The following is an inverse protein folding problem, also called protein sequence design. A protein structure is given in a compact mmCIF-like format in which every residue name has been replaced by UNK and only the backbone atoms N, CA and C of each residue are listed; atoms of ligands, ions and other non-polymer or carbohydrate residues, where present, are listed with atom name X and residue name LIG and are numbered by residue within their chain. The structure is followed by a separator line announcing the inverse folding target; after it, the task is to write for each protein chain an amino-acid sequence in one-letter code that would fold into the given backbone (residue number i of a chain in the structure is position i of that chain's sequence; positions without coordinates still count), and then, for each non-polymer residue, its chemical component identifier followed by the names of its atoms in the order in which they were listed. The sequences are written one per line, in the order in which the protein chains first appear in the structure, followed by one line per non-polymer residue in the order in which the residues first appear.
data_IF_086833851750
#
_entry.id   IF_086833851750
#
_cell.length_a   1.000
_cell.length_b   1.000
_cell.length_c   1.000
_cell.angle_alpha   90.00
_cell.angle_beta   90.00
_cell.angle_gamma   90.00
#
_symmetry.space_group_name_H-M   'P 1'
#
loop_
_entity.id
_entity.type
_entity.pdbx_description
1 polymer ?
#
# COMPACT_ATOMS: atom_id res chain seq x y z
N UNK A 1 9.52 -15.10 13.68
CA UNK A 1 8.74 -15.43 12.08
C UNK A 1 7.74 -13.94 11.87
N UNK A 2 8.32 -13.17 10.78
CA UNK A 2 7.04 -12.21 10.09
C UNK A 2 6.66 -12.46 9.18
N UNK A 3 5.32 -11.78 8.83
CA UNK A 3 4.39 -11.75 7.69
C UNK A 3 4.99 -10.40 7.05
N UNK A 4 4.96 -10.68 5.75
CA UNK A 4 4.72 -9.26 4.96
C UNK A 4 4.30 -9.48 3.40
N UNK A 5 3.67 -8.47 3.18
CA UNK A 5 2.98 -8.08 1.93
C UNK A 5 3.61 -7.70 0.84
N UNK A 6 3.96 -8.00 -0.79
CA UNK A 6 4.34 -7.05 -1.07
C UNK A 6 3.78 -7.75 -2.21
N UNK A 7 3.66 -6.55 -3.75
CA UNK A 7 2.82 -6.32 -4.67
C UNK A 7 3.87 -5.71 -5.87
N UNK A 8 4.11 -6.54 -7.03
CA UNK A 8 4.86 -6.34 -8.42
C UNK A 8 4.29 -5.60 -9.36
N UNK A 9 5.16 -5.08 -10.12
CA UNK A 9 5.00 -3.89 -11.14
C UNK A 9 3.85 -4.47 -12.24
N UNK A 10 3.76 -5.89 -12.28
CA UNK A 10 2.90 -6.78 -13.22
C UNK A 10 1.25 -7.09 -12.63
N UNK A 11 1.34 -5.97 -11.31
CA UNK A 11 0.00 -6.75 -10.49
C UNK A 11 0.13 -7.92 -9.86
N UNK A 12 1.29 -9.13 -9.54
CA UNK A 12 1.57 -9.71 -8.99
C UNK A 12 1.79 -9.52 -7.38
N UNK A 13 1.79 -10.67 -6.68
CA UNK A 13 2.43 -10.20 -5.28
C UNK A 13 2.08 -11.48 -4.62
N UNK A 14 2.33 -11.11 -3.31
CA UNK A 14 2.24 -12.47 -2.28
C UNK A 14 2.16 -12.15 -0.83
N UNK A 15 2.03 -12.84 0.26
CA UNK A 15 2.74 -13.08 1.49
C UNK A 15 4.03 -13.72 1.81
N UNK A 16 4.85 -13.10 2.38
CA UNK A 16 5.95 -13.84 2.65
C UNK A 16 5.81 -14.74 4.35
N UNK A 17 6.12 -15.64 4.63
CA UNK A 17 6.70 -15.74 6.23
C UNK A 17 8.50 -15.84 6.41
N UNK A 18 9.15 -15.00 6.85
CA UNK A 18 10.24 -15.18 7.41
C UNK A 18 10.91 -14.78 8.40
N UNK A 19 12.02 -14.94 9.05
CA UNK A 19 12.74 -14.26 10.47
C UNK A 19 13.82 -13.54 10.28
N UNK A 20 13.27 -12.17 9.03
CA UNK A 20 13.88 -11.10 9.20
C UNK A 20 13.60 -10.12 10.52
N UNK A 21 14.76 -9.38 10.77
CA UNK A 21 14.26 -8.75 12.16
C UNK A 21 13.86 -7.24 11.92
N UNK A 22 14.64 -6.70 10.73
CA UNK A 22 14.05 -5.28 10.36
C UNK A 22 12.99 -5.63 9.07
N UNK A 23 12.35 -4.36 9.12
CA UNK A 23 11.18 -4.26 7.85
C UNK A 23 11.76 -3.83 6.75
N UNK A 24 12.83 -2.99 7.16
CA UNK A 24 14.21 -2.58 5.85
C UNK A 24 15.17 -3.86 5.50
N UNK A 25 15.41 -4.26 6.00
CA UNK A 25 16.13 -6.02 5.63
C UNK A 25 14.97 -6.65 4.78
N UNK A 26 13.42 -6.66 5.29
CA UNK A 26 13.12 -7.67 4.86
C UNK A 26 12.19 -6.70 3.37
N UNK A 27 12.34 -5.59 3.04
CA UNK A 27 12.46 -5.03 1.88
C UNK A 27 13.64 -4.87 0.97
N UNK A 28 14.40 -5.09 1.28
CA UNK A 28 15.66 -5.28 0.79
C UNK A 28 15.76 -6.99 0.09
N UNK A 29 15.67 -7.81 0.97
CA UNK A 29 15.51 -9.62 0.67
C UNK A 29 14.18 -9.45 -0.30
N UNK A 30 12.82 -8.74 -0.45
CA UNK A 30 12.19 -9.27 -1.09
C UNK A 30 12.54 -8.72 -2.52
N UNK A 31 12.62 -7.19 -2.57
CA UNK A 31 13.42 -6.39 -4.14
C UNK A 31 14.70 -7.37 -4.92
N UNK A 32 15.47 -8.18 -3.75
CA UNK A 32 16.60 -9.00 -4.42
C UNK A 32 15.65 -10.39 -4.47
N UNK A 33 14.79 -10.94 -4.45
CA UNK A 33 14.22 -12.84 -4.31
C UNK A 33 12.93 -12.42 -5.56
N UNK A 34 12.08 -11.28 -5.27
CA UNK A 34 11.49 -10.85 -6.85
C UNK A 34 11.56 -10.21 -7.85
N UNK A 35 11.69 -10.26 -8.82
CA UNK A 35 11.52 -8.86 -9.94
C UNK A 35 10.48 -7.80 -9.74
N UNK A 36 10.96 -6.86 -9.97
CA UNK A 36 9.96 -6.07 -10.19
C UNK A 36 8.99 -5.59 -8.60
N UNK A 37 9.26 -5.84 -7.74
CA UNK A 37 8.74 -5.29 -6.50
C UNK A 37 8.55 -4.04 -6.45
N UNK A 38 7.27 -3.31 -6.12
CA UNK A 38 7.46 -1.84 -6.40
C UNK A 38 6.65 -1.55 -4.78
N UNK A 39 6.18 -2.62 -4.07
CA UNK A 39 5.59 -2.12 -2.66
C UNK A 39 5.60 -2.98 -1.83
N UNK A 40 5.85 -2.79 -0.33
CA UNK A 40 6.11 -4.49 0.41
C UNK A 40 5.01 -3.47 1.62
N UNK A 41 4.81 -4.55 2.33
CA UNK A 41 3.80 -3.93 3.88
C UNK A 41 3.99 -4.67 5.17
N UNK A 42 3.95 -4.20 6.33
CA UNK A 42 3.73 -5.12 7.25
C UNK A 42 3.27 -4.10 8.63
N UNK A 43 1.77 -4.54 8.76
CA UNK A 43 0.91 -3.77 9.72
C UNK A 43 0.79 -2.45 9.27
N UNK A 44 1.55 -1.38 10.00
CA UNK A 44 0.88 0.18 9.43
C UNK A 44 2.43 0.66 9.27
N UNK A 45 3.56 -0.61 8.47
CA UNK A 45 4.61 0.33 8.05
C UNK A 45 4.62 -0.31 6.66
N UNK A 46 5.02 0.81 5.70
CA UNK A 46 5.06 0.74 4.15
C UNK A 46 6.26 0.88 3.93
N UNK A 47 6.30 0.51 2.57
CA UNK A 47 7.60 0.83 1.62
C UNK A 47 7.11 0.87 0.59
N UNK A 48 7.38 1.96 -0.19
CA UNK A 48 6.97 1.60 -1.81
C UNK A 48 8.35 2.27 -2.66
N UNK A 49 8.23 2.00 -4.22
CA UNK A 49 9.76 2.24 -4.90
C UNK A 49 9.22 3.94 -5.17
N UNK A 50 8.32 4.72 -5.10
CA UNK A 50 7.72 5.71 -5.53
C UNK A 50 8.60 6.68 -4.01
N UNK A 51 7.99 6.36 -3.09
CA UNK A 51 7.93 7.15 -1.90
C UNK A 51 8.91 6.99 -0.74
N UNK A 52 9.34 5.48 -1.26
CA UNK A 52 10.65 4.95 -0.12
C UNK A 52 9.37 4.40 0.92
N UNK A 53 10.09 4.56 2.60
CA UNK A 53 10.05 3.97 3.41
C UNK A 53 8.57 5.25 4.29
N UNK A 54 7.40 4.73 4.76
CA UNK A 54 6.62 5.45 5.49
C UNK A 54 5.67 4.82 6.29
N UNK A 55 4.20 4.89 6.88
CA UNK A 55 3.16 4.73 7.56
C UNK A 55 2.19 4.55 6.92
N UNK A 56 1.31 3.73 6.97
CA UNK A 56 0.06 3.28 5.86
C UNK A 56 -0.72 4.15 7.35
N UNK A 57 -1.75 5.18 7.15
CA UNK A 57 -2.51 5.82 7.73
C UNK A 57 -3.65 5.49 6.77
N UNK A 58 -4.21 4.71 7.46
CA UNK A 58 -5.95 4.71 6.91
C UNK A 58 -6.55 5.77 7.18
N UNK A 59 -7.17 6.86 5.98
CA UNK A 59 -7.91 7.37 6.08
C UNK A 59 -9.44 7.20 6.35
N UNK A 60 -10.21 8.15 7.67
CA UNK A 60 -11.06 7.78 8.21
C UNK A 60 -12.03 7.99 7.18
N UNK A 61 -13.46 7.26 7.26
CA UNK A 61 -14.58 7.74 6.46
C UNK A 61 -14.80 9.14 6.71
N UNK A 62 -15.09 9.39 8.26
CA UNK A 62 -15.03 10.85 8.71
C UNK A 62 -14.36 12.08 7.71
N UNK A 63 -13.23 11.54 7.42
CA UNK A 63 -11.68 12.46 6.37
C UNK A 63 -12.28 12.83 5.16
N UNK A 64 -13.07 11.39 4.98
CA UNK A 64 -13.70 11.93 3.32
C UNK A 64 -14.65 12.82 3.35
N UNK A 65 -14.15 14.24 3.30
CA UNK A 65 -15.13 15.22 3.04
C UNK A 65 -16.28 15.01 2.08
N UNK A 66 -17.58 15.03 2.39
CA UNK A 66 -18.71 14.75 1.27
C UNK A 66 -18.48 15.49 -0.01
N UNK A 67 -18.23 14.58 -0.90
CA UNK A 67 -17.86 14.93 -2.40
C UNK A 67 -19.62 15.20 -2.70
N UNK A 68 -19.56 16.77 -2.98
CA UNK A 68 -21.16 17.32 -3.24
C UNK A 68 -21.90 16.94 -4.23
N UNK A 69 -22.71 16.59 -4.39
CA UNK A 69 -22.90 16.16 -5.52
C UNK A 69 -23.49 17.15 -6.41
N UNK A 70 -23.06 17.35 -7.83
CA UNK A 70 -22.89 18.44 -8.13
C UNK A 70 -23.94 18.08 -9.67
N UNK A 71 -25.00 17.71 -9.25
CA UNK A 71 -26.34 17.40 -10.06
C UNK A 71 -27.53 17.05 -10.05
N UNK A 72 -28.21 18.25 -9.21
CA UNK A 72 -30.22 17.95 -9.39
C UNK A 72 -30.50 19.72 -9.93
N UNK A 73 -30.10 20.21 -11.25
CA UNK A 73 -30.86 21.24 -11.10
C UNK A 73 -31.24 20.97 -13.17
N UNK A 74 -32.83 20.43 -13.24
CA UNK A 74 -32.93 20.55 -13.82
C UNK A 74 -34.22 20.66 -13.89
N UNK A 75 -34.90 22.05 -14.46
CA UNK A 75 -36.64 22.55 -14.37
C UNK A 75 -36.93 21.88 -15.34
N UNK A 76 -37.90 21.17 -15.12
CA UNK A 76 -39.08 21.74 -16.66
C UNK A 76 -39.77 22.48 -16.59
N UNK A 77 -39.88 23.33 -17.53
CA UNK A 77 -40.76 24.58 -18.04
C UNK A 77 -41.59 23.83 -19.15
#
# INVERSE_FOLDING_TARGET
MKSYLFSTENGRGGVILCDIDTFEEAVDYLRQRFDGVIKVEQGRTLWTLESGFGEFVPVKPEDLEDGGDPGSGVGTG
#
